data_IF_835592218200
#
_entry.id   IF_835592218200
#
_cell.length_a   1.000
_cell.length_b   1.000
_cell.length_c   1.000
_cell.angle_alpha   90.00
_cell.angle_beta   90.00
_cell.angle_gamma   90.00
#
_symmetry.space_group_name_H-M   'P 1'
#
loop_
_entity.id
_entity.type
_entity.pdbx_description
1 polymer ?
#
# COMPACT_ATOMS: atom_id res chain seq x y z
N UNK A 1 10.90 31.17 18.60
CA UNK A 1 9.68 32.08 17.94
C UNK A 1 10.18 33.06 16.45
N UNK A 2 10.95 33.94 17.49
CA UNK A 2 11.22 35.26 16.04
C UNK A 2 12.12 34.60 14.83
N UNK A 3 12.97 33.61 15.13
CA UNK A 3 13.77 33.08 14.39
C UNK A 3 12.88 32.64 12.91
N UNK A 4 12.11 31.61 13.82
CA UNK A 4 11.12 30.75 12.29
C UNK A 4 10.56 31.38 11.94
N UNK A 5 9.12 32.70 12.42
CA UNK A 5 8.54 33.39 11.85
C UNK A 5 9.72 34.13 10.91
N UNK A 6 10.56 34.54 11.12
CA UNK A 6 11.63 35.14 10.33
C UNK A 6 12.20 34.45 8.52
N UNK A 7 12.04 33.20 8.90
CA UNK A 7 12.82 32.60 8.09
C UNK A 7 11.33 32.21 7.50
N UNK A 8 10.27 31.75 7.95
CA UNK A 8 8.71 31.42 6.66
C UNK A 8 8.50 32.75 5.92
N UNK A 9 9.09 34.18 6.48
CA UNK A 9 8.65 35.46 5.78
C UNK A 9 9.47 35.16 4.54
N UNK A 10 10.97 34.82 4.94
CA UNK A 10 12.14 35.08 4.28
C UNK A 10 11.90 34.09 2.85
N UNK A 11 11.56 33.00 3.26
CA UNK A 11 10.99 32.03 2.26
C UNK A 11 10.01 32.08 1.41
N UNK A 12 8.97 33.16 1.78
CA UNK A 12 7.97 33.60 1.49
C UNK A 12 7.81 34.53 0.16
N UNK A 13 9.08 35.29 0.79
CA UNK A 13 9.58 36.65 0.32
C UNK A 13 10.56 35.68 -1.19
N UNK A 14 11.37 34.81 -0.82
CA UNK A 14 11.99 34.40 -1.65
C UNK A 14 11.06 33.54 -2.82
N UNK A 15 9.78 33.07 -2.71
CA UNK A 15 8.81 32.65 -3.70
C UNK A 15 8.27 33.91 -4.38
N UNK A 16 8.56 35.18 -4.14
CA UNK A 16 7.91 36.57 -4.49
C UNK A 16 8.16 36.93 -5.76
N UNK A 17 7.14 37.14 -6.61
CA UNK A 17 7.43 37.61 -8.35
C UNK A 17 6.49 36.85 -8.91
N UNK A 18 6.20 35.38 -8.45
CA UNK A 18 5.47 34.86 -9.94
C UNK A 18 3.88 34.46 -9.31
N UNK A 19 3.75 34.52 -8.19
CA UNK A 19 2.53 34.06 -7.32
C UNK A 19 1.79 34.78 -7.60
N UNK A 20 0.86 35.18 -8.57
CA UNK A 20 -0.23 36.17 -9.17
C UNK A 20 -1.51 35.45 -8.78
N UNK A 21 -2.29 35.35 -7.93
CA UNK A 21 -3.35 34.50 -8.20
C UNK A 21 -4.10 34.84 -9.84
N UNK A 22 -4.93 33.71 -10.00
CA UNK A 22 -5.64 33.93 -11.74
C UNK A 22 -6.21 35.05 -11.61
N UNK A 23 -6.47 36.24 -10.90
CA UNK A 23 -7.42 37.28 -10.71
C UNK A 23 -5.60 38.77 -10.73
N UNK A 24 -4.76 38.23 -10.72
CA UNK A 24 -3.30 39.27 -10.64
C UNK A 24 -2.75 40.13 -9.51
N UNK A 25 -3.36 39.60 -8.29
CA UNK A 25 -3.13 40.17 -7.18
C UNK A 25 -1.92 39.54 -6.46
N UNK A 26 -0.58 40.62 -5.99
CA UNK A 26 0.40 40.02 -5.19
C UNK A 26 -0.20 40.47 -3.99
N UNK A 27 0.01 39.05 -3.58
CA UNK A 27 -0.50 39.32 -2.00
C UNK A 27 0.47 40.04 -1.04
N UNK A 28 0.20 40.76 -0.26
CA UNK A 28 0.61 41.95 0.77
C UNK A 28 0.89 40.44 1.95
N UNK A 29 2.62 40.49 2.38
CA UNK A 29 3.22 39.36 3.52
C UNK A 29 1.99 40.01 4.56
N UNK A 30 1.55 40.90 4.70
CA UNK A 30 0.77 41.19 6.02
C UNK A 30 -0.11 40.06 5.86
N UNK A 31 -1.10 39.99 4.67
CA UNK A 31 -2.48 39.48 4.48
C UNK A 31 -1.93 37.80 4.91
N UNK A 32 -0.95 37.29 5.22
CA UNK A 32 -0.51 35.79 5.22
C UNK A 32 0.09 35.86 7.22
N UNK A 33 0.19 36.94 7.91
CA UNK A 33 0.00 36.29 9.14
C UNK A 33 -0.70 35.51 9.89
N UNK A 34 -1.76 35.46 9.85
CA UNK A 34 -2.59 34.83 10.06
C UNK A 34 -2.23 33.31 9.63
N UNK A 35 -1.97 32.67 8.88
CA UNK A 35 -1.57 31.97 8.51
C UNK A 35 -0.59 31.14 8.68
N UNK A 36 0.67 32.17 9.13
CA UNK A 36 2.15 31.36 9.58
C UNK A 36 1.46 31.17 10.96
N UNK A 37 1.14 32.42 11.50
CA UNK A 37 0.76 32.18 12.97
C UNK A 37 0.29 30.45 13.31
N UNK A 38 -0.81 30.28 12.56
CA UNK A 38 -1.56 29.35 12.56
C UNK A 38 -0.72 28.26 11.99
N UNK A 39 0.37 27.95 11.47
CA UNK A 39 0.62 27.06 10.55
C UNK A 39 2.24 26.14 11.86
N UNK A 40 2.78 27.67 12.76
CA UNK A 40 3.70 27.77 13.73
C UNK A 40 3.25 27.11 14.61
N UNK A 41 1.65 27.72 15.16
CA UNK A 41 0.90 27.12 16.77
C UNK A 41 0.54 25.27 16.41
N UNK A 42 0.68 24.99 14.96
CA UNK A 42 0.64 23.59 14.97
C UNK A 42 1.35 23.10 14.72
N UNK A 43 2.82 23.11 14.46
CA UNK A 43 3.35 22.56 14.01
C UNK A 43 4.35 21.87 15.74
N UNK A 44 4.61 20.54 15.43
CA UNK A 44 5.57 19.96 16.36
C UNK A 44 6.49 20.42 17.20
N UNK A 45 6.60 20.76 18.41
CA UNK A 45 7.85 21.27 18.77
C UNK A 45 8.78 19.80 19.30
N UNK A 46 10.01 20.49 19.03
CA UNK A 46 11.31 19.22 19.03
C UNK A 46 11.46 18.42 20.69
N UNK A 47 11.35 19.91 21.10
CA UNK A 47 11.82 19.35 22.79
C UNK A 47 10.51 19.17 23.33
N UNK A 48 9.41 19.19 23.39
CA UNK A 48 8.12 19.19 24.09
C UNK A 48 7.15 17.83 23.41
N UNK A 49 7.77 17.60 22.20
CA UNK A 49 6.91 16.71 21.59
C UNK A 49 5.53 17.35 21.13
N UNK A 50 4.64 18.67 21.58
CA UNK A 50 3.76 18.35 21.51
C UNK A 50 3.48 19.82 20.30
N UNK A 51 2.29 20.27 19.99
CA UNK A 51 2.09 21.48 19.15
C UNK A 51 2.18 22.50 20.25
N UNK A 52 2.51 23.80 19.86
CA UNK A 52 1.80 24.92 20.53
C UNK A 52 0.49 24.99 21.34
N UNK A 53 -0.60 24.86 20.56
CA UNK A 53 -1.72 24.87 20.45
C UNK A 53 -2.80 23.66 21.48
N UNK A 54 -1.59 22.22 21.67
CA UNK A 54 -2.24 21.92 22.68
C UNK A 54 -1.28 22.32 23.77
N UNK A 55 -0.60 22.70 24.26
CA UNK A 55 0.18 22.86 24.96
C UNK A 55 -0.62 24.29 26.10
N UNK A 56 -1.37 25.33 25.31
CA UNK A 56 -1.95 26.28 25.49
C UNK A 56 -3.56 25.98 25.99
N UNK A 57 -3.78 25.15 25.07
CA UNK A 57 -5.52 24.86 24.38
C UNK A 57 -6.14 23.54 24.85
N UNK A 58 -5.01 22.40 24.92
CA UNK A 58 -5.14 21.28 25.31
C UNK A 58 -5.84 20.31 23.62
N UNK A 59 -5.87 21.23 22.79
CA UNK A 59 -6.21 20.73 21.32
C UNK A 59 -6.05 22.00 20.48
N UNK A 60 -6.05 21.10 19.19
CA UNK A 60 -5.30 22.14 17.57
C UNK A 60 -6.61 22.35 17.36
N UNK A 61 -6.80 23.68 17.22
CA UNK A 61 -8.02 24.12 16.45
C UNK A 61 -7.74 23.61 14.24
N UNK A 62 -9.00 23.60 13.70
CA UNK A 62 -9.21 23.32 12.55
C UNK A 62 -9.24 24.27 12.16
N UNK A 63 -8.04 24.70 11.07
CA UNK A 63 -8.37 25.75 9.93
C UNK A 63 -9.51 25.73 9.56
N UNK A 64 -10.07 26.77 8.96
CA UNK A 64 -11.58 27.04 8.12
C UNK A 64 -11.62 26.34 7.05
N UNK A 65 -10.55 26.19 5.98
CA UNK A 65 -10.06 25.37 4.85
C UNK A 65 -10.42 23.65 5.19
N UNK A 66 -9.76 23.64 6.14
CA UNK A 66 -10.15 22.15 6.30
C UNK A 66 -11.46 21.69 7.32
N UNK A 67 -11.90 22.64 7.71
CA UNK A 67 -13.66 22.69 8.39
C UNK A 67 -14.38 22.42 7.31
N UNK A 68 -14.53 23.32 5.68
CA UNK A 68 -14.96 23.09 4.74
C UNK A 68 -14.77 21.89 3.79
N UNK A 69 -13.33 21.39 3.73
CA UNK A 69 -13.03 20.15 2.85
C UNK A 69 -13.20 19.08 3.45
N UNK A 70 -12.88 18.76 5.34
CA UNK A 70 -13.44 17.36 5.30
C UNK A 70 -15.13 17.02 5.13
N UNK A 71 -15.90 17.92 4.88
CA UNK A 71 -17.36 17.16 4.21
C UNK A 71 -17.54 17.99 2.57
N UNK A 72 -16.18 17.48 2.17
CA UNK A 72 -16.82 18.03 0.47
C UNK A 72 -15.69 17.26 -0.61
N UNK A 73 -15.18 16.38 0.29
CA UNK A 73 -14.43 15.03 -0.71
C UNK A 73 -15.62 14.37 -0.89
N UNK A 74 -15.87 14.99 -2.00
CA UNK A 74 -17.03 14.27 -3.37
C UNK A 74 -15.87 12.95 -4.14
N UNK A 75 -15.72 11.70 -3.43
CA UNK A 75 -15.21 10.88 -4.10
C UNK A 75 -15.91 10.52 -5.37
N UNK A 76 -15.14 11.20 -6.52
CA UNK A 76 -15.89 10.44 -7.84
C UNK A 76 -16.43 9.15 -7.99
N UNK A 77 -17.76 8.70 -8.75
CA UNK A 77 -18.41 7.34 -8.25
C UNK A 77 -17.27 6.56 -8.58
N UNK A 78 -16.24 6.69 -9.71
CA UNK A 78 -15.47 5.53 -9.75
C UNK A 78 -14.39 4.84 -9.58
N UNK A 79 -13.75 6.44 -8.29
CA UNK A 79 -12.94 5.84 -7.22
C UNK A 79 -13.35 5.13 -5.88
N UNK A 80 -14.32 5.02 -5.66
CA UNK A 80 -15.23 4.21 -4.72
C UNK A 80 -15.69 3.18 -5.31
N UNK A 81 -15.87 2.65 -6.77
CA UNK A 81 -16.09 1.65 -7.33
C UNK A 81 -14.59 0.95 -7.40
N UNK A 82 -13.80 1.29 -7.74
CA UNK A 82 -12.55 1.20 -7.75
C UNK A 82 -11.82 0.54 -6.66
N UNK A 83 -12.01 1.34 -4.70
CA UNK A 83 -11.69 0.82 -3.74
C UNK A 83 -12.56 0.07 -3.34
N UNK A 84 -14.12 -0.73 -3.83
CA UNK A 84 -14.77 -1.73 -3.64
C UNK A 84 -14.20 -2.62 -4.36
N UNK A 85 -13.48 -2.58 -5.64
CA UNK A 85 -13.06 -3.20 -6.50
C UNK A 85 -11.34 -4.06 -5.75
N UNK A 86 -10.74 -3.08 -5.50
CA UNK A 86 -9.17 -3.70 -4.72
C UNK A 86 -9.45 -4.27 -3.64
N UNK A 87 -10.64 -4.21 -2.76
CA UNK A 87 -10.49 -4.76 -0.84
C UNK A 87 -11.17 -5.98 -2.03
N UNK A 88 -12.13 -6.42 -2.47
CA UNK A 88 -12.45 -7.73 -3.44
C UNK A 88 -11.44 -8.52 -3.68
N UNK A 89 -10.36 -8.06 -4.31
CA UNK A 89 -9.23 -8.34 -5.10
C UNK A 89 -8.45 -8.86 -3.65
N UNK A 90 -8.12 -8.32 -2.72
CA UNK A 90 -7.46 -8.44 -1.58
C UNK A 90 -7.76 -9.59 -0.69
N UNK A 91 -9.04 -9.41 -0.53
CA UNK A 91 -10.03 -11.16 -0.19
C UNK A 91 -9.84 -11.89 -0.83
N UNK A 92 -9.62 -12.26 -2.20
CA UNK A 92 -9.78 -13.07 -2.76
C UNK A 92 -8.07 -13.67 -2.87
N UNK A 93 -7.44 -12.86 -2.58
CA UNK A 93 -6.01 -12.96 -2.83
C UNK A 93 -5.78 -13.80 -1.12
N UNK A 94 -6.13 -12.95 -0.31
CA UNK A 94 -5.93 -13.83 0.95
C UNK A 94 -6.17 -14.99 1.00
N UNK A 95 -7.93 -15.53 0.68
CA UNK A 95 -8.40 -16.71 0.80
C UNK A 95 -7.71 -17.34 -0.27
N UNK A 96 -7.17 -17.18 -1.20
CA UNK A 96 -6.47 -18.39 -2.08
C UNK A 96 -4.96 -18.39 -1.33
N UNK A 97 -4.72 -17.23 -0.95
CA UNK A 97 -3.50 -18.10 -0.13
C UNK A 97 -3.11 -19.12 0.92
N UNK A 98 -4.61 -18.81 1.52
CA UNK A 98 -4.87 -19.74 3.09
C UNK A 98 -5.31 -20.81 2.40
N UNK A 99 -5.91 -20.87 1.24
CA UNK A 99 -6.30 -22.33 0.56
C UNK A 99 -4.90 -22.99 0.13
N UNK A 100 -4.32 -22.40 -0.65
CA UNK A 100 -2.61 -23.03 -0.91
C UNK A 100 -1.81 -23.61 0.45
N UNK A 101 -1.86 -22.66 1.23
CA UNK A 101 -1.40 -23.24 2.51
C UNK A 101 -1.98 -24.40 2.98
N UNK A 102 -3.33 -24.65 3.36
CA UNK A 102 -3.70 -25.41 3.86
C UNK A 102 -3.33 -27.13 2.87
N UNK A 103 -3.70 -26.77 1.16
CA UNK A 103 -3.43 -27.56 0.43
C UNK A 103 -1.63 -28.28 0.68
N UNK A 104 -0.67 -27.51 0.48
CA UNK A 104 0.10 -27.80 0.90
C UNK A 104 0.61 -27.91 1.99
N UNK A 105 0.19 -27.86 3.24
CA UNK A 105 0.53 -28.32 4.80
C UNK A 105 0.73 -29.94 5.12
N UNK A 106 -0.14 -31.21 4.73
CA UNK A 106 0.27 -31.93 5.07
C UNK A 106 1.36 -33.13 4.14
N UNK A 107 1.71 -31.76 2.83
CA UNK A 107 2.66 -32.44 2.22
C UNK A 107 3.94 -32.12 2.51
N UNK A 108 3.98 -31.12 2.98
CA UNK A 108 5.11 -30.41 4.07
C UNK A 108 5.72 -31.05 5.09
N UNK A 109 4.51 -31.68 5.82
CA UNK A 109 4.81 -32.53 7.23
C UNK A 109 5.37 -33.86 6.51
N UNK A 110 4.79 -34.69 5.32
CA UNK A 110 5.37 -35.69 4.87
C UNK A 110 6.88 -35.92 4.90
N UNK A 111 7.55 -34.81 3.87
CA UNK A 111 8.47 -34.57 3.64
C UNK A 111 9.85 -34.61 5.21
N UNK A 112 9.52 -34.16 6.37
CA UNK A 112 10.48 -34.23 7.39
C UNK A 112 10.26 -35.63 8.04
N UNK A 113 9.75 -36.12 7.32
CA UNK A 113 9.27 -37.71 8.35
C UNK A 113 10.26 -39.05 7.87
N UNK A 114 11.85 -38.27 7.12
CA UNK A 114 12.15 -39.48 6.41
C UNK A 114 12.29 -39.89 4.72
N UNK A 115 14.18 -40.21 4.54
CA UNK A 115 14.19 -40.27 3.48
C UNK A 115 12.97 -41.27 2.16
N UNK A 116 12.99 -42.36 2.93
CA UNK A 116 11.44 -42.99 2.25
C UNK A 116 10.27 -42.66 1.79
N UNK A 117 10.04 -41.45 2.90
CA UNK A 117 9.03 -41.22 2.66
C UNK A 117 8.71 -39.80 1.96
N UNK A 118 9.88 -39.18 1.27
CA UNK A 118 10.04 -38.05 0.65
C UNK A 118 10.02 -38.53 -0.54
N UNK A 119 10.11 -39.24 -1.16
CA UNK A 119 10.19 -39.81 -2.64
C UNK A 119 8.67 -40.18 -3.37
N UNK A 120 7.39 -40.49 -2.13
CA UNK A 120 6.07 -40.71 -2.02
C UNK A 120 5.46 -39.41 -1.94
N UNK A 121 6.33 -38.40 -1.33
CA UNK A 121 5.80 -37.22 -0.73
C UNK A 121 5.99 -36.35 -2.52
N UNK A 122 6.86 -36.37 -3.22
CA UNK A 122 7.06 -35.65 -4.65
C UNK A 122 6.60 -36.10 -5.57
N UNK A 123 6.28 -37.45 -5.86
CA UNK A 123 5.22 -38.02 -6.36
C UNK A 123 3.54 -37.45 -6.20
N UNK A 124 3.25 -37.52 -4.86
CA UNK A 124 2.15 -37.17 -4.07
C UNK A 124 2.38 -35.52 -4.58
N UNK A 125 2.95 -34.49 -4.32
CA UNK A 125 2.64 -32.89 -4.80
C UNK A 125 2.66 -32.88 -6.26
N UNK A 126 3.22 -33.19 -7.02
CA UNK A 126 3.04 -33.28 -8.49
C UNK A 126 1.31 -33.85 -8.88
N UNK A 127 1.27 -35.00 -8.33
CA UNK A 127 -0.62 -35.12 -8.36
C UNK A 127 -1.24 -34.33 -8.20
N UNK A 128 -0.65 -33.81 -6.87
CA UNK A 128 -1.73 -32.41 -6.09
C UNK A 128 -1.64 -31.28 -6.75
N UNK A 129 -0.55 -31.01 -7.20
CA UNK A 129 -0.47 -29.70 -7.85
C UNK A 129 -1.38 -29.92 -9.46
N UNK A 130 -1.09 -30.62 -10.46
CA UNK A 130 -2.29 -30.65 -11.54
C UNK A 130 -3.84 -30.84 -10.88
N UNK A 131 -4.02 -31.45 -9.60
CA UNK A 131 -5.36 -31.13 -9.14
C UNK A 131 -5.99 -30.25 -8.57
N UNK A 132 -4.94 -29.18 -7.75
CA UNK A 132 -5.18 -27.98 -7.36
C UNK A 132 -5.33 -26.73 -8.91
N UNK A 133 -4.75 -27.55 -9.45
CA UNK A 133 -4.26 -26.43 -11.13
C UNK A 133 -5.97 -26.83 -11.38
N UNK A 134 -6.57 -27.90 -11.50
CA UNK A 134 -7.60 -28.31 -12.90
C UNK A 134 -8.93 -27.58 -11.42
N UNK A 135 -8.78 -27.32 -10.46
CA UNK A 135 -10.26 -27.39 -9.13
C UNK A 135 -10.48 -25.66 -9.37
N UNK A 136 -8.89 -24.82 -10.04
CA UNK A 136 -9.22 -23.52 -10.15
C UNK A 136 -9.58 -23.16 -11.69
N UNK A 137 -8.98 -24.09 -12.67
CA UNK A 137 -9.93 -23.73 -13.78
C UNK A 137 -11.49 -24.28 -13.59
N UNK A 138 -11.48 -24.95 -13.01
CA UNK A 138 -13.29 -25.12 -12.93
C UNK A 138 -14.21 -24.74 -12.13
N UNK A 139 -13.64 -23.72 -10.97
CA UNK A 139 -14.36 -22.70 -10.60
C UNK A 139 -14.36 -20.99 -11.16
N UNK A 140 -13.10 -20.91 -12.04
CA UNK A 140 -13.06 -19.54 -13.13
C UNK A 140 -12.40 -19.90 -14.62
N UNK A 141 -13.69 -19.92 -15.48
CA UNK A 141 -13.13 -20.21 -16.75
C UNK A 141 -12.22 -19.01 -17.32
N UNK A 142 -12.33 -17.87 -17.00
CA UNK A 142 -11.64 -16.57 -17.70
C UNK A 142 -9.91 -16.81 -17.24
N UNK A 143 -9.94 -18.07 -16.75
CA UNK A 143 -8.00 -17.72 -16.64
C UNK A 143 -7.20 -18.51 -17.98
N UNK A 144 -7.22 -17.46 -19.02
CA UNK A 144 -6.41 -17.73 -19.99
C UNK A 144 -4.76 -18.35 -19.86
N UNK A 145 -4.34 -19.39 -20.37
CA UNK A 145 -2.68 -19.73 -20.10
C UNK A 145 -1.61 -18.52 -20.27
N UNK A 146 -0.90 -18.01 -19.53
CA UNK A 146 0.28 -17.32 -20.24
C UNK A 146 1.08 -18.92 -19.61
N UNK A 147 1.95 -19.24 -20.38
CA UNK A 147 2.99 -20.60 -20.30
C UNK A 147 2.40 -21.81 -20.78
N UNK A 148 2.30 -21.61 -22.07
CA UNK A 148 2.56 -22.76 -23.35
C UNK A 148 3.56 -22.88 -23.58
N UNK A 149 4.76 -23.74 -23.05
CA UNK A 149 5.99 -24.34 -23.36
C UNK A 149 5.68 -25.54 -21.92
N UNK A 150 5.70 -26.83 -22.51
CA UNK A 150 5.91 -27.83 -22.15
C UNK A 150 7.13 -28.07 -21.73
N UNK A 151 7.49 -28.52 -19.79
CA UNK A 151 8.72 -28.64 -19.41
C UNK A 151 8.24 -30.03 -19.19
N UNK A 152 8.45 -31.02 -21.07
CA UNK A 152 8.80 -32.17 -20.66
C UNK A 152 10.00 -32.64 -19.93
N UNK A 153 10.15 -32.65 -18.89
CA UNK A 153 11.30 -33.05 -18.14
C UNK A 153 11.78 -34.72 -18.49
N UNK A 154 12.81 -34.41 -19.69
CA UNK A 154 12.92 -35.60 -20.57
C UNK A 154 13.50 -36.84 -19.17
N UNK A 155 13.54 -37.76 -19.01
CA UNK A 155 13.78 -38.83 -17.84
C UNK A 155 15.55 -39.02 -18.53
N UNK A 156 15.82 -38.48 -19.43
CA UNK A 156 17.60 -38.95 -19.93
C UNK A 156 18.34 -38.25 -19.69
N UNK A 157 17.78 -36.96 -18.09
CA UNK A 157 18.86 -36.45 -17.90
C UNK A 157 19.44 -36.71 -15.93
N UNK A 158 19.02 -37.93 -15.54
CA UNK A 158 19.10 -38.87 -14.44
C UNK A 158 20.40 -39.72 -15.11
N UNK A 159 21.03 -40.00 -16.45
CA UNK A 159 21.94 -40.96 -16.47
C UNK A 159 23.31 -39.80 -16.48
N UNK A 160 22.98 -38.99 -16.28
CA UNK A 160 24.63 -37.67 -16.24
C UNK A 160 25.16 -37.80 -14.58
N UNK A 161 24.38 -37.69 -13.89
CA UNK A 161 25.04 -37.57 -12.22
C UNK A 161 25.10 -39.08 -11.99
N UNK A 162 25.95 -39.80 -12.08
CA UNK A 162 26.32 -41.11 -11.41
C UNK A 162 27.74 -40.08 -10.89
N UNK A 163 27.73 -39.89 -9.32
CA UNK A 163 28.60 -40.21 -8.23
C UNK A 163 27.47 -40.50 -6.74
#
# INVERSE_FOLDING_TARGET
MIQTLKDMLRRYCSFGTKFKDGKGYTHNWVSLFPAWEFAYNSSVHDTTGFTPFELEKGWVPYMPKEAVLSRTVVLHPTADSFRTMMLKAEKKASDSKREAQRFWQPLRCAKSSGPARCATAFSAEEKAGNRYFQRQHSNNPAALPLFGLGAVIDTRLLSLFGY
#
